data_IF_934523037146
#
_entry.id   IF_934523037146
#
_cell.length_a   1.000
_cell.length_b   1.000
_cell.length_c   1.000
_cell.angle_alpha   90.00
_cell.angle_beta   90.00
_cell.angle_gamma   90.00
#
_symmetry.space_group_name_H-M   'P 1'
#
loop_
_entity.id
_entity.type
_entity.pdbx_description
1 polymer ?
#
# COMPACT_ATOMS: atom_id res chain seq x y z
N UNK A 1 5.29 -4.49 -15.51
CA UNK A 1 3.97 -4.79 -15.44
C UNK A 1 3.02 -3.60 -15.40
N UNK A 2 2.23 -3.52 -15.74
CA UNK A 2 1.45 -2.13 -15.34
C UNK A 2 0.36 -2.56 -14.64
N UNK A 3 -0.01 -2.74 -13.59
CA UNK A 3 -1.32 -2.94 -12.32
C UNK A 3 -2.33 -1.91 -13.06
N UNK A 4 -3.32 -1.96 -13.46
CA UNK A 4 -4.26 -1.18 -13.80
C UNK A 4 -5.35 -1.54 -12.57
N UNK A 5 -4.75 -0.51 -10.89
CA UNK A 5 -5.06 -0.50 -9.84
C UNK A 5 -6.59 0.70 -10.31
N UNK A 6 -7.51 0.38 -10.12
CA UNK A 6 -8.81 1.03 -10.92
C UNK A 6 -9.07 2.67 -10.13
N UNK A 7 -8.21 4.06 -10.17
CA UNK A 7 -8.56 5.16 -9.18
C UNK A 7 -10.03 5.62 -8.92
N UNK A 8 -10.35 6.19 -8.12
CA UNK A 8 -11.38 6.34 -7.67
C UNK A 8 -11.43 7.71 -6.52
N UNK A 9 -12.53 8.89 -6.49
CA UNK A 9 -12.46 9.87 -5.84
C UNK A 9 -12.79 9.15 -4.61
N UNK A 10 -11.90 9.79 -3.13
CA UNK A 10 -12.15 9.30 -2.17
C UNK A 10 -13.83 9.79 -1.44
N UNK A 11 -14.74 9.19 -0.95
CA UNK A 11 -15.71 9.40 -0.34
C UNK A 11 -15.78 10.14 0.54
N UNK A 12 -14.98 10.80 1.18
CA UNK A 12 -15.46 11.39 2.24
C UNK A 12 -14.79 12.98 1.28
N UNK A 13 -14.97 13.07 0.40
CA UNK A 13 -14.89 14.88 -0.51
C UNK A 13 -13.79 15.43 0.04
N UNK A 14 -12.47 14.37 0.30
CA UNK A 14 -11.27 15.36 0.35
C UNK A 14 -10.38 15.95 -0.77
N UNK A 15 -10.98 15.50 -1.79
CA UNK A 15 -10.65 15.90 -2.87
C UNK A 15 -9.12 14.73 -3.69
N UNK A 16 -8.87 14.08 -2.60
CA UNK A 16 -8.12 12.93 -3.17
C UNK A 16 -8.31 12.23 -3.94
N UNK A 17 -7.72 11.52 -4.60
CA UNK A 17 -8.15 10.40 -5.50
C UNK A 17 -7.29 8.91 -4.83
N UNK A 18 -7.99 8.06 -4.79
CA UNK A 18 -7.80 6.39 -4.16
C UNK A 18 -7.61 5.26 -4.66
N UNK A 19 -7.41 4.32 -4.36
CA UNK A 19 -6.76 2.97 -4.76
C UNK A 19 -7.59 1.94 -3.07
N UNK A 20 -8.77 1.33 -4.07
CA UNK A 20 -8.34 0.44 -3.12
C UNK A 20 -7.89 -0.68 -3.41
N UNK A 21 -7.69 -1.35 -1.90
CA UNK A 21 -6.65 -2.68 -2.14
C UNK A 21 -6.83 -3.47 -0.76
N UNK A 22 -6.96 -4.86 -1.07
CA UNK A 22 -7.27 -5.73 0.41
C UNK A 22 -5.78 -5.89 0.95
N UNK A 23 -5.61 -5.50 2.11
CA UNK A 23 -4.76 -6.06 3.12
C UNK A 23 -4.55 -7.77 3.00
N UNK A 24 -3.40 -7.82 2.70
CA UNK A 24 -3.13 -9.62 3.12
C UNK A 24 -3.39 -9.68 4.15
N UNK A 25 -2.47 -9.29 5.32
CA UNK A 25 -2.23 -9.99 6.43
C UNK A 25 -3.99 -9.77 7.26
N UNK A 26 -4.77 -8.83 6.89
CA UNK A 26 -6.32 -8.66 7.65
C UNK A 26 -7.33 -9.02 6.68
N UNK A 27 -6.92 -9.04 5.76
CA UNK A 27 -8.25 -9.26 4.53
C UNK A 27 -8.96 -8.09 4.09
N UNK A 28 -8.67 -7.03 4.99
CA UNK A 28 -9.96 -5.49 5.47
C UNK A 28 -9.35 -4.66 3.88
N UNK A 29 -9.96 -4.28 3.11
CA UNK A 29 -10.13 -3.13 2.14
C UNK A 29 -9.79 -1.80 2.95
N UNK A 30 -8.59 -1.15 2.61
CA UNK A 30 -8.27 0.07 2.55
C UNK A 30 -7.81 1.00 1.55
N UNK A 31 -8.53 2.46 1.93
CA UNK A 31 -8.11 3.06 0.58
C UNK A 31 -6.74 3.44 0.73
N UNK A 32 -5.95 3.47 -0.28
CA UNK A 32 -4.38 4.26 -0.33
C UNK A 32 -4.88 5.22 -1.11
N UNK A 33 -3.84 6.00 -0.81
CA UNK A 33 -3.36 7.29 -1.94
C UNK A 33 -2.94 7.03 -3.39
N UNK A 34 -3.25 7.46 -4.45
CA UNK A 34 -3.67 6.87 -5.65
C UNK A 34 -1.93 7.23 -6.12
N UNK A 35 -1.63 8.41 -5.45
CA UNK A 35 -0.01 9.24 -5.89
C UNK A 35 1.04 8.16 -5.14
N UNK A 36 1.99 7.81 -5.74
CA UNK A 36 3.07 7.24 -5.13
C UNK A 36 3.98 7.96 -4.25
N UNK A 37 4.17 7.13 -3.43
CA UNK A 37 5.27 7.96 -2.39
C UNK A 37 6.60 7.42 -2.57
N UNK A 38 7.85 8.69 -2.61
CA UNK A 38 9.48 8.09 -3.23
C UNK A 38 10.18 8.08 -2.08
N UNK A 39 11.34 7.98 -2.01
CA UNK A 39 12.36 8.21 -0.79
C UNK A 39 11.63 8.19 0.80
N UNK A 40 12.44 8.47 1.64
CA UNK A 40 12.39 8.71 3.22
C UNK A 40 10.84 8.10 3.75
N UNK A 41 10.27 8.71 2.83
CA UNK A 41 8.60 8.90 3.34
C UNK A 41 7.71 7.45 3.10
N UNK A 42 8.91 6.46 2.47
CA UNK A 42 7.95 5.25 2.03
C UNK A 42 7.51 3.99 3.68
N UNK A 43 8.49 5.07 4.80
CA UNK A 43 8.12 4.30 6.21
C UNK A 43 6.56 3.94 6.46
N UNK A 44 5.94 3.17 6.69
CA UNK A 44 4.25 2.60 6.82
C UNK A 44 3.39 2.70 5.14
N UNK A 45 4.20 2.88 4.24
CA UNK A 45 3.56 2.60 2.70
C UNK A 45 3.94 0.92 2.39
N UNK A 46 3.04 0.92 1.53
CA UNK A 46 2.27 -0.87 1.35
C UNK A 46 2.82 -0.67 -0.39
N UNK A 47 2.99 -2.05 -1.07
CA UNK A 47 3.04 -2.29 -2.20
C UNK A 47 1.67 -2.58 -2.74
N UNK A 48 0.66 -1.85 -3.91
CA UNK A 48 -0.16 -2.57 -4.34
C UNK A 48 0.20 -3.49 -5.38
N UNK A 49 -0.23 -4.45 -5.56
CA UNK A 49 -0.52 -5.74 -6.57
C UNK A 49 -1.51 -6.55 -6.86
N UNK A 50 -2.24 -6.43 -8.04
CA UNK A 50 -3.49 -6.76 -8.17
C UNK A 50 -4.38 -6.77 -6.98
N UNK A 51 -4.61 -5.57 -6.73
CA UNK A 51 -5.91 -5.26 -5.84
C UNK A 51 -5.62 -5.52 -4.16
N UNK A 52 -4.19 -6.23 -4.00
CA UNK A 52 -3.57 -6.80 -2.64
C UNK A 52 -2.53 -5.80 -1.98
N UNK A 53 -2.84 -5.48 -1.10
CA UNK A 53 -1.87 -4.70 -0.51
C UNK A 53 -0.96 -5.04 0.19
N UNK A 54 0.22 -5.20 0.04
CA UNK A 54 1.60 -5.62 0.94
C UNK A 54 2.23 -4.66 1.79
N UNK A 55 2.48 -5.63 2.84
CA UNK A 55 3.51 -5.06 3.77
C UNK A 55 5.05 -5.41 2.76
N UNK A 56 5.98 -4.14 2.96
CA UNK A 56 7.39 -4.60 1.85
C UNK A 56 7.74 -5.88 1.91
N UNK A 57 8.40 -6.14 3.58
CA UNK A 57 9.14 -7.62 3.67
C UNK A 57 7.70 -8.86 3.40
N UNK A 58 6.69 -8.67 3.94
CA UNK A 58 6.00 -10.00 3.65
C UNK A 58 5.88 -10.03 2.48
N UNK A 59 6.01 -9.09 0.89
CA UNK A 59 6.00 -8.89 -0.06
C UNK A 59 7.48 -9.69 -0.96
N UNK A 60 8.08 -9.07 -0.10
CA UNK A 60 9.67 -9.44 0.02
C UNK A 60 9.98 -10.81 -0.18
N UNK A 61 9.39 -11.68 0.97
CA UNK A 61 9.33 -12.80 1.60
C UNK A 61 8.66 -13.79 0.53
N UNK A 62 7.05 -13.56 0.05
CA UNK A 62 6.48 -14.10 -1.25
C UNK A 62 7.12 -14.12 -2.14
N UNK A 63 7.61 -12.94 -2.80
CA UNK A 63 8.54 -13.31 -4.03
C UNK A 63 9.90 -13.98 -4.10
N UNK A 64 10.53 -14.25 -3.28
CA UNK A 64 11.53 -15.12 -2.58
C UNK A 64 11.30 -16.23 -3.00
N UNK A 65 9.78 -16.81 -2.22
CA UNK A 65 9.28 -18.23 -2.34
C UNK A 65 8.62 -18.44 -3.82
N UNK A 66 7.65 -17.30 -4.16
CA UNK A 66 7.32 -17.47 -6.06
C UNK A 66 8.24 -17.64 -6.70
N UNK A 67 9.40 -16.86 -6.82
CA UNK A 67 10.52 -16.57 -8.45
C UNK A 67 11.79 -17.01 -7.69
N UNK A 68 11.41 -18.00 -6.41
CA UNK A 68 12.83 -18.65 -5.92
C UNK A 68 14.36 -18.22 -6.17
N UNK A 69 14.44 -17.02 -5.26
CA UNK A 69 15.13 -16.33 -5.66
C UNK A 69 16.18 -16.17 -4.59
N UNK A 70 17.41 -16.19 -4.96
CA UNK A 70 18.60 -16.91 -3.86
C UNK A 70 18.83 -16.49 -2.59
N UNK A 71 18.12 -14.94 -2.29
CA UNK A 71 18.03 -14.45 -1.22
C UNK A 71 16.75 -13.63 -0.78
N UNK A 72 16.81 -13.22 0.53
CA UNK A 72 15.40 -12.37 0.83
C UNK A 72 15.87 -11.11 0.66
N UNK A 73 17.08 -10.63 0.55
CA UNK A 73 17.56 -9.23 -0.48
C UNK A 73 17.58 -9.17 -1.81
N UNK A 74 17.65 -10.22 -2.66
CA UNK A 74 17.35 -9.80 -3.82
C UNK A 74 15.92 -9.67 -4.22
N UNK A 75 15.07 -10.48 -3.09
CA UNK A 75 13.84 -9.94 -3.28
C UNK A 75 13.47 -8.84 -3.14
N UNK A 76 13.95 -8.08 -1.76
CA UNK A 76 13.81 -6.78 -1.51
C UNK A 76 14.19 -5.81 -2.64
N UNK A 77 15.32 -5.84 -3.59
CA UNK A 77 15.85 -4.99 -4.26
C UNK A 77 14.39 -4.89 -5.18
N UNK A 78 13.57 -6.48 -5.48
CA UNK A 78 12.54 -6.29 -6.26
C UNK A 78 11.59 -5.48 -6.34
N UNK A 79 10.97 -5.63 -4.92
CA UNK A 79 10.21 -5.10 -4.35
C UNK A 79 10.60 -3.14 -4.12
N UNK A 80 11.66 -2.60 -4.19
CA UNK A 80 11.53 -1.53 -4.13
C UNK A 80 11.34 -1.22 -5.55
N UNK A 81 11.65 -2.02 -6.55
CA UNK A 81 11.00 -0.87 -7.99
C UNK A 81 9.56 -1.04 -8.32
N UNK A 82 8.58 -1.56 -7.25
CA UNK A 82 7.03 -1.33 -7.13
C UNK A 82 6.65 0.14 -6.39
N UNK A 83 5.51 0.90 -6.95
CA UNK A 83 5.44 2.00 -6.06
C UNK A 83 4.73 1.45 -5.25
N UNK A 84 5.04 2.38 -4.00
CA UNK A 84 4.75 2.17 -2.52
C UNK A 84 3.56 3.49 -2.22
N UNK A 85 2.48 3.03 -1.52
CA UNK A 85 1.48 3.90 -1.50
C UNK A 85 1.17 3.50 -0.29
N UNK A 86 0.48 5.31 0.41
CA UNK A 86 0.36 5.41 1.81
C UNK A 86 -1.45 5.22 1.83
N UNK A 87 -1.48 4.69 3.14
CA UNK A 87 -2.60 4.59 3.62
C UNK A 87 -3.31 5.98 3.42
N UNK A 88 -4.61 6.22 3.05
CA UNK A 88 -5.88 7.12 3.07
C UNK A 88 -6.30 6.92 4.00
N UNK A 89 -5.86 8.18 5.13
CA UNK A 89 -6.39 8.41 6.44
C UNK A 89 -7.12 10.01 6.39
N UNK A 90 -7.94 10.05 6.91
CA UNK A 90 -8.75 10.96 7.92
C UNK A 90 -8.97 10.90 9.22
N UNK A 91 -8.39 12.07 9.74
CA UNK A 91 -8.29 12.44 11.03
C UNK A 91 -9.52 12.90 11.35
N UNK A 92 -10.32 11.42 12.09
CA UNK A 92 -11.57 12.29 12.97
C UNK A 92 -11.15 12.80 13.71
N UNK A 93 -11.60 14.21 13.97
CA UNK A 93 -11.80 15.11 15.37
C UNK A 93 -13.22 14.73 15.91
N UNK A 94 -13.48 14.24 16.05
CA UNK A 94 -14.49 13.25 17.06
C UNK A 94 -14.18 12.47 17.95
N UNK A 95 -13.38 13.60 19.20
CA UNK A 95 -13.49 12.79 20.60
C UNK A 95 -12.71 13.72 21.17
N UNK A 96 -12.50 15.35 20.87
CA UNK A 96 -11.71 16.14 22.33
C UNK A 96 -13.36 16.95 22.64
N UNK A 97 -14.20 16.49 22.91
CA UNK A 97 -15.09 17.46 23.33
C UNK A 97 -16.61 16.84 24.48
N UNK A 98 -16.06 15.94 25.17
CA UNK A 98 -17.14 14.86 25.99
C UNK A 98 -15.71 14.49 27.46
N UNK A 99 -15.72 15.43 27.59
CA UNK A 99 -15.11 15.63 29.22
C UNK A 99 -16.07 16.37 30.12
#
# INVERSE_FOLDING_TARGET
MRTTTRTRECNRGCGMSVVLARRVDTNRWVPYEARPVDGPARAGCHVLVNEQAWKPLALAEHFQVQFELPSLEKARELVEEYPHHRPHLHLTTEGADRA
#
